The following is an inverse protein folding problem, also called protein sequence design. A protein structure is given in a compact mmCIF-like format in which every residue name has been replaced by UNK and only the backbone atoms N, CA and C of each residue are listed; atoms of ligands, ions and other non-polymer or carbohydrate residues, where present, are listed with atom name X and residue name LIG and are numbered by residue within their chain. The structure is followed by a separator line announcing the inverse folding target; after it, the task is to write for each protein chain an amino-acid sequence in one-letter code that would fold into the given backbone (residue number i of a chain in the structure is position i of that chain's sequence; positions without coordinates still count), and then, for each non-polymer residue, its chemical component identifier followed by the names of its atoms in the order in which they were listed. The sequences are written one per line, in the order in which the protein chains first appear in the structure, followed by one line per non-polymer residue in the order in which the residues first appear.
data_IF_092468174531
#
_entry.id   IF_092468174531
#
_cell.length_a   1.000
_cell.length_b   1.000
_cell.length_c   1.000
_cell.angle_alpha   90.00
_cell.angle_beta   90.00
_cell.angle_gamma   90.00
#
_symmetry.space_group_name_H-M   'P 1'
#
loop_
_entity.id
_entity.type
_entity.pdbx_description
1 polymer ?
#
# COMPACT_ATOMS: atom_id res chain seq x y z
N UNK A 1 24.58 -2.81 -1.79
CA UNK A 1 24.42 -2.93 -1.05
C UNK A 1 24.30 -2.79 -1.06
N UNK A 2 24.28 -2.83 -0.81
CA UNK A 2 23.94 -2.93 -0.15
C UNK A 2 23.24 -2.98 0.78
N UNK A 3 23.17 -2.41 1.05
CA UNK A 3 22.68 -2.23 2.18
C UNK A 3 21.65 -2.59 2.63
N UNK A 4 22.03 -3.41 1.54
CA UNK A 4 20.96 -3.61 1.61
C UNK A 4 20.19 -3.70 1.94
N UNK A 5 20.85 -4.53 2.00
CA UNK A 5 20.23 -5.55 2.99
C UNK A 5 19.46 -5.00 4.20
N UNK A 6 19.10 -4.26 4.28
CA UNK A 6 18.81 -3.73 5.48
C UNK A 6 17.76 -4.13 5.75
N UNK A 7 16.65 -4.21 6.71
CA UNK A 7 15.37 -4.26 7.05
C UNK A 7 14.71 -3.10 6.15
N UNK A 8 13.90 -3.23 5.81
CA UNK A 8 12.61 -2.44 5.42
C UNK A 8 12.12 -1.51 6.54
N UNK A 9 11.93 -0.33 6.61
CA UNK A 9 11.43 0.46 7.04
C UNK A 9 9.66 0.24 7.72
N UNK A 10 9.12 0.73 8.54
CA UNK A 10 7.72 0.40 8.40
C UNK A 10 6.79 0.78 7.19
N UNK A 11 7.22 2.15 6.53
CA UNK A 11 6.96 3.44 5.85
C UNK A 11 7.50 2.43 4.20
N UNK A 12 8.38 2.01 4.29
CA UNK A 12 8.73 1.05 3.09
C UNK A 12 7.58 -0.08 3.13
N UNK A 13 7.66 -1.01 3.78
CA UNK A 13 6.64 -2.18 4.04
C UNK A 13 4.95 -1.83 3.19
N UNK A 14 4.39 -0.82 4.05
CA UNK A 14 3.45 0.10 3.64
C UNK A 14 3.21 0.50 2.28
N UNK A 15 4.37 0.78 1.71
CA UNK A 15 3.90 1.36 0.63
C UNK A 15 4.14 0.39 -0.23
N UNK A 16 4.99 -0.64 -0.25
CA UNK A 16 5.18 -1.75 -0.76
C UNK A 16 3.45 -2.32 -1.30
N UNK A 17 3.00 -2.82 0.43
CA UNK A 17 1.35 -3.03 0.47
C UNK A 17 0.08 -1.85 -0.58
N UNK A 18 0.59 -0.71 0.12
CA UNK A 18 -0.60 0.39 -0.84
C UNK A 18 -0.24 -0.08 -2.32
N UNK A 19 0.84 -0.49 -2.52
CA UNK A 19 0.96 -0.23 -4.51
C UNK A 19 0.28 -1.48 -5.14
N UNK A 20 0.51 -2.79 -4.28
CA UNK A 20 0.00 -4.27 -4.75
C UNK A 20 -1.66 -4.18 -4.68
N UNK A 21 -1.65 -3.01 -3.38
CA UNK A 21 -3.32 -3.15 -3.30
C UNK A 21 -4.02 -2.58 -4.52
N UNK A 22 -3.38 -1.32 -4.82
CA UNK A 22 -3.84 -0.14 -5.81
C UNK A 22 -3.71 -1.14 -6.98
N UNK A 23 -2.82 -1.91 -7.35
CA UNK A 23 -2.68 -2.73 -8.66
C UNK A 23 -3.61 -3.66 -8.84
N UNK A 24 -4.70 -3.95 -7.81
CA UNK A 24 -5.08 -5.29 -7.38
C UNK A 24 -6.35 -5.07 -7.48
N UNK A 25 -6.46 -3.79 -7.07
CA UNK A 25 -8.03 -2.49 -7.73
C UNK A 25 -8.42 -2.56 -8.66
N UNK A 26 -7.04 -2.26 -9.46
CA UNK A 26 -6.94 -2.11 -10.69
C UNK A 26 -7.25 -2.99 -11.63
N UNK A 27 -6.92 -4.20 -11.83
CA UNK A 27 -6.91 -5.23 -12.23
C UNK A 27 -8.63 -5.44 -11.99
N UNK A 28 -8.62 -5.43 -10.59
CA UNK A 28 -10.67 -5.72 -10.60
C UNK A 28 -11.16 -5.03 -10.85
N UNK A 29 -10.98 -3.64 -10.96
CA UNK A 29 -12.16 -3.04 -11.41
C UNK A 29 -12.79 -3.37 -12.59
N UNK A 30 -12.36 -4.31 -13.42
CA UNK A 30 -12.63 -4.79 -14.83
C UNK A 30 -13.46 -5.70 -14.93
N UNK A 31 -13.21 -7.16 -13.73
CA UNK A 31 -13.81 -7.77 -13.10
C UNK A 31 -14.85 -8.01 -12.52
N UNK A 32 -14.25 -7.43 -10.99
CA UNK A 32 -15.57 -7.41 -10.09
C UNK A 32 -14.77 -5.64 -9.26
N UNK A 33 -16.59 -4.94 -9.60
CA UNK A 33 -16.16 -3.63 -9.02
C UNK A 33 -16.27 -3.81 -7.37
N UNK A 34 -17.27 -4.38 -6.88
CA UNK A 34 -16.82 -4.72 -5.69
C UNK A 34 -15.67 -5.23 -4.70
N UNK A 35 -15.24 -5.83 -5.35
CA UNK A 35 -14.06 -6.00 -4.59
C UNK A 35 -12.64 -4.96 -4.91
N UNK A 36 -12.70 -4.46 -6.22
CA UNK A 36 -11.98 -3.59 -6.24
C UNK A 36 -11.85 -2.48 -5.56
N UNK A 37 -13.51 -2.30 -5.44
CA UNK A 37 -13.36 -0.79 -4.06
C UNK A 37 -12.97 -1.40 -2.85
N UNK A 38 -13.26 -2.48 -2.79
CA UNK A 38 -12.53 -3.15 -1.26
C UNK A 38 -11.20 -2.86 -1.17
N UNK A 39 -10.61 -3.01 -2.28
CA UNK A 39 -8.94 -3.28 -2.15
C UNK A 39 -8.77 -1.41 -2.08
N UNK A 40 -9.17 -0.81 -3.30
CA UNK A 40 -9.50 0.76 -2.99
C UNK A 40 -9.19 1.30 -1.21
N UNK A 41 -9.82 0.42 -0.78
CA UNK A 41 -10.22 0.81 0.38
C UNK A 41 -9.15 0.63 1.41
N UNK A 42 -9.07 -0.51 1.23
CA UNK A 42 -7.92 -1.03 2.25
C UNK A 42 -6.39 -0.59 1.60
N UNK A 43 -6.12 -0.25 0.53
CA UNK A 43 -5.20 1.19 0.16
C UNK A 43 -4.86 2.37 0.93
N UNK A 44 -6.41 2.78 0.91
CA UNK A 44 -6.70 4.41 1.93
C UNK A 44 -6.30 4.19 2.80
N UNK A 45 -6.93 2.90 3.68
CA UNK A 45 -6.17 2.69 5.09
C UNK A 45 -4.69 3.01 4.92
N UNK A 46 -3.80 1.70 4.46
CA UNK A 46 -2.65 2.05 3.90
C UNK A 46 -1.83 2.82 4.11
N UNK A 47 -2.12 4.44 3.17
CA UNK A 47 -1.71 5.45 3.02
C UNK A 47 -2.23 6.32 4.00
N UNK A 48 -3.37 6.04 4.53
CA UNK A 48 -2.96 7.02 5.81
C UNK A 48 -1.89 6.76 7.49
N UNK A 49 -1.90 5.46 6.89
CA UNK A 49 -0.81 4.73 7.67
C UNK A 49 0.67 5.58 7.68
N UNK A 50 0.96 5.19 6.07
CA UNK A 50 1.89 5.94 5.70
C UNK A 50 1.89 7.66 6.35
N UNK A 51 0.81 7.96 6.04
CA UNK A 51 0.91 9.61 6.43
C UNK A 51 1.60 10.03 7.62
N UNK A 52 0.75 9.27 8.74
CA UNK A 52 1.18 9.08 10.07
C UNK A 52 2.60 9.21 10.45
N UNK A 53 3.04 7.66 9.89
CA UNK A 53 4.55 7.64 10.46
C UNK A 53 5.68 8.69 9.62
N UNK A 54 4.79 9.37 8.41
CA UNK A 54 5.84 10.39 8.25
C UNK A 54 5.60 11.22 8.83
N UNK A 55 4.40 11.80 9.34
CA UNK A 55 4.31 13.33 10.12
C UNK A 55 4.92 12.98 11.06
N UNK A 56 5.44 11.81 12.15
CA UNK A 56 5.98 11.31 13.71
C UNK A 56 7.13 11.97 13.26
N UNK A 57 7.85 12.27 12.45
CA UNK A 57 9.58 12.28 11.87
C UNK A 57 9.56 13.47 12.25
#
# INVERSE_FOLDING_TARGET
MFGIFKKKTKVEKLEIKYKALLKEAYDLSKTNRSKSDQKTFEAEEVSKQIEILNKKK
#
